data_IF_499993621174
#
_entry.id   IF_499993621174
#
_cell.length_a   1.000
_cell.length_b   1.000
_cell.length_c   1.000
_cell.angle_alpha   90.00
_cell.angle_beta   90.00
_cell.angle_gamma   90.00
#
_symmetry.space_group_name_H-M   'P 1'
#
loop_
_entity.id
_entity.type
_entity.pdbx_description
1 polymer ?
#
# COMPACT_ATOMS: atom_id res chain seq x y z
N UNK A 1 -25.73 -14.16 -27.78
CA UNK A 1 -24.76 -13.44 -26.46
C UNK A 1 -25.37 -12.25 -25.88
N UNK A 2 -26.01 -12.69 -24.69
CA UNK A 2 -26.92 -11.11 -24.71
C UNK A 2 -25.46 -10.68 -23.69
N UNK A 3 -26.07 -8.76 -24.00
CA UNK A 3 -25.02 -8.12 -23.30
C UNK A 3 -24.71 -8.07 -22.09
N UNK A 4 -23.80 -8.98 -22.24
CA UNK A 4 -23.09 -8.69 -20.62
C UNK A 4 -21.68 -7.76 -20.09
N UNK A 5 -22.16 -6.72 -20.87
CA UNK A 5 -21.08 -5.69 -20.96
C UNK A 5 -21.84 -4.71 -19.87
N UNK A 6 -22.54 -4.66 -19.32
CA UNK A 6 -23.00 -3.97 -18.42
C UNK A 6 -23.55 -4.40 -17.26
N UNK A 7 -23.50 -4.92 -16.56
CA UNK A 7 -23.39 -5.83 -15.34
C UNK A 7 -22.66 -5.16 -14.20
N UNK A 8 -23.20 -4.36 -13.46
CA UNK A 8 -22.17 -3.56 -11.98
C UNK A 8 -23.02 -4.36 -10.81
N UNK A 9 -21.69 -4.35 -10.20
CA UNK A 9 -22.58 -5.11 -8.33
C UNK A 9 -22.31 -3.62 -7.68
N UNK A 10 -23.50 -3.03 -6.94
CA UNK A 10 -23.50 -2.32 -6.72
C UNK A 10 -22.71 -2.45 -5.08
N UNK A 11 -21.91 -2.02 -4.16
CA UNK A 11 -20.95 -1.51 -3.38
C UNK A 11 -21.93 -0.36 -2.56
N UNK A 12 -22.27 -0.19 -1.28
CA UNK A 12 -22.72 0.83 -0.24
C UNK A 12 -21.53 1.81 -0.20
N UNK A 13 -21.29 2.80 -0.87
CA UNK A 13 -20.41 3.84 -0.59
C UNK A 13 -20.78 5.34 0.28
N UNK A 14 -20.06 5.35 1.43
CA UNK A 14 -20.03 6.59 2.23
C UNK A 14 -18.68 7.74 2.27
N UNK A 15 -18.62 8.53 2.22
CA UNK A 15 -18.08 9.31 2.60
C UNK A 15 -17.66 9.22 4.30
N UNK A 16 -16.51 9.43 4.61
CA UNK A 16 -15.59 9.23 6.25
C UNK A 16 -14.59 10.43 6.58
N UNK A 17 -14.46 10.76 7.59
CA UNK A 17 -13.80 11.56 7.87
C UNK A 17 -14.30 12.77 8.67
N UNK A 18 -13.64 14.10 8.70
CA UNK A 18 -12.63 14.41 8.02
C UNK A 18 -11.11 13.35 8.43
N UNK A 19 -10.08 13.53 7.47
CA UNK A 19 -8.60 13.07 7.84
C UNK A 19 -7.80 14.26 7.94
N UNK A 20 -7.22 14.33 9.36
CA UNK A 20 -6.43 15.62 9.31
C UNK A 20 -5.14 15.31 9.26
N UNK A 21 -4.33 16.40 8.87
CA UNK A 21 -3.21 15.77 8.94
C UNK A 21 -2.11 17.13 9.79
N UNK A 22 -0.78 16.89 10.40
CA UNK A 22 -0.25 17.60 10.96
C UNK A 22 0.95 18.13 10.44
N UNK A 23 1.28 17.08 9.47
CA UNK A 23 2.88 17.01 8.78
C UNK A 23 2.73 16.03 7.94
N UNK A 24 3.15 16.20 6.34
CA UNK A 24 3.42 15.31 5.37
C UNK A 24 4.20 15.33 4.46
N UNK A 25 5.02 14.51 4.51
CA UNK A 25 6.42 14.46 3.90
C UNK A 25 6.63 13.27 2.59
N UNK A 26 7.19 13.65 1.51
CA UNK A 26 6.80 12.78 0.20
C UNK A 26 7.95 12.84 -0.44
N UNK A 27 9.12 11.98 0.02
CA UNK A 27 10.17 11.29 -0.55
C UNK A 27 11.29 12.96 -0.32
N UNK A 28 11.14 12.69 1.24
CA UNK A 28 12.34 13.67 1.59
C UNK A 28 11.84 15.34 1.63
N UNK A 29 10.43 15.37 0.93
CA UNK A 29 9.46 16.58 1.08
C UNK A 29 8.38 17.34 1.35
N UNK A 30 8.32 18.49 2.31
CA UNK A 30 7.23 18.91 2.77
C UNK A 30 6.18 19.04 1.74
N UNK A 31 5.10 18.38 1.85
CA UNK A 31 3.90 18.66 1.37
C UNK A 31 2.29 18.77 2.38
N UNK A 32 1.65 19.69 1.73
CA UNK A 32 0.38 20.11 1.91
C UNK A 32 -1.13 19.42 1.97
N UNK A 33 -1.48 18.46 2.92
CA UNK A 33 -2.68 17.84 2.16
C UNK A 33 -3.55 18.55 3.19
N UNK A 34 -4.94 19.28 2.68
CA UNK A 34 -6.13 19.91 3.29
C UNK A 34 -6.62 19.02 4.24
N UNK A 35 -7.46 18.44 5.50
CA UNK A 35 -8.28 17.95 5.88
C UNK A 35 -9.69 17.23 5.25
N UNK A 36 -9.92 16.19 4.57
CA UNK A 36 -10.27 15.81 3.66
C UNK A 36 -11.22 14.21 4.08
N UNK A 37 -12.89 14.08 3.33
CA UNK A 37 -13.03 12.83 3.46
C UNK A 37 -13.01 12.29 2.33
N UNK A 38 -13.15 10.84 2.96
CA UNK A 38 -12.37 9.65 1.95
C UNK A 38 -13.51 8.75 1.83
N UNK A 39 -14.24 8.30 0.47
CA UNK A 39 -14.97 7.41 -0.08
C UNK A 39 -14.39 6.16 0.55
N UNK A 40 -15.03 5.23 1.24
CA UNK A 40 -15.50 3.87 1.29
C UNK A 40 -16.27 3.26 1.01
N UNK A 41 -16.21 1.83 0.43
CA UNK A 41 -17.15 0.92 -0.33
C UNK A 41 -17.07 -0.09 0.38
N UNK A 42 -17.96 -0.48 0.65
CA UNK A 42 -17.70 -2.00 1.83
C UNK A 42 -19.02 -2.53 1.60
N UNK A 43 -19.38 -3.58 1.94
CA UNK A 43 -20.20 -4.91 2.96
C UNK A 43 -20.58 -4.40 4.67
N UNK A 44 -20.13 -4.14 4.92
CA UNK A 44 -18.98 -4.32 6.73
C UNK A 44 -19.42 -3.24 6.77
N UNK A 45 -21.06 -2.49 7.34
CA UNK A 45 -21.15 -1.11 7.59
C UNK A 45 -20.91 -0.55 8.76
N UNK A 46 -20.46 -1.67 9.84
CA UNK A 46 -19.60 -1.06 11.14
C UNK A 46 -18.51 -0.91 10.96
N UNK A 47 -17.78 -1.04 9.75
CA UNK A 47 -16.21 0.13 9.22
C UNK A 47 -16.44 1.35 8.94
N UNK A 48 -17.63 1.91 8.42
CA UNK A 48 -17.83 3.52 8.37
C UNK A 48 -17.23 4.24 9.56
N UNK A 49 -18.08 3.67 10.35
CA UNK A 49 -18.16 4.30 12.02
C UNK A 49 -17.19 3.89 12.91
N UNK A 50 -16.66 2.77 12.39
CA UNK A 50 -15.19 3.08 13.05
C UNK A 50 -13.93 3.52 12.68
N UNK A 51 -14.04 4.07 10.97
CA UNK A 51 -13.54 4.83 10.50
C UNK A 51 -13.48 6.03 11.15
N UNK A 52 -14.81 6.72 11.06
CA UNK A 52 -15.22 8.19 11.64
C UNK A 52 -14.93 8.32 13.20
N UNK A 53 -14.85 7.05 13.88
CA UNK A 53 -14.21 7.19 15.13
C UNK A 53 -12.84 7.51 15.47
N UNK A 54 -11.80 6.27 14.86
CA UNK A 54 -11.00 7.13 14.75
C UNK A 54 -10.05 8.38 13.97
N UNK A 55 -10.49 9.04 12.82
CA UNK A 55 -10.89 9.86 12.24
C UNK A 55 -11.24 11.39 13.86
N UNK A 56 -12.05 10.89 13.61
CA UNK A 56 -12.20 11.90 15.36
C UNK A 56 -11.35 12.14 16.32
N UNK A 57 -10.87 11.27 16.98
CA UNK A 57 -9.53 11.36 17.84
C UNK A 57 -8.08 11.53 17.44
N UNK A 58 -8.17 11.41 15.80
CA UNK A 58 -7.03 11.80 15.05
C UNK A 58 -7.00 13.71 14.89
N UNK A 59 -8.03 13.92 14.73
CA UNK A 59 -8.35 15.51 14.44
C UNK A 59 -8.46 16.26 15.91
N UNK A 60 -8.53 15.58 17.01
CA UNK A 60 -8.99 15.78 18.32
C UNK A 60 -7.63 15.65 18.80
N UNK A 61 -6.50 15.21 18.24
CA UNK A 61 -4.87 15.11 18.68
C UNK A 61 -4.38 15.92 17.37
N UNK A 62 -5.21 16.74 17.01
CA UNK A 62 -4.52 17.74 15.83
C UNK A 62 -3.63 17.67 14.31
N UNK A 63 -4.00 15.94 13.96
CA UNK A 63 -4.11 15.42 12.74
C UNK A 63 -2.56 14.39 12.98
N UNK A 64 -2.41 13.47 12.39
CA UNK A 64 -1.46 12.50 11.90
C UNK A 64 -0.22 13.12 11.29
N UNK A 65 0.84 12.60 11.13
CA UNK A 65 1.89 12.79 10.57
C UNK A 65 1.87 11.57 9.51
N UNK A 66 2.06 11.94 8.45
CA UNK A 66 2.45 10.84 7.05
C UNK A 66 3.98 10.98 6.14
N UNK A 67 4.26 9.82 6.39
CA UNK A 67 5.82 10.07 5.25
C UNK A 67 5.63 9.21 4.53
N UNK A 68 5.92 9.11 3.01
CA UNK A 68 6.28 8.44 1.88
C UNK A 68 7.45 8.52 2.30
N UNK A 69 8.06 7.07 2.22
CA UNK A 69 9.29 6.88 1.94
C UNK A 69 9.87 6.70 0.56
N UNK A 70 9.85 5.68 0.50
CA UNK A 70 9.20 4.94 -1.66
C UNK A 70 8.37 5.26 -2.17
N UNK A 71 8.40 4.98 -3.26
CA UNK A 71 7.19 4.62 -4.68
C UNK A 71 8.29 4.22 -5.96
N UNK A 72 7.68 3.16 -5.76
CA UNK A 72 8.32 2.22 -6.23
C UNK A 72 7.87 1.15 -7.24
N UNK A 73 7.22 0.73 -8.20
CA UNK A 73 6.56 -0.48 -8.74
C UNK A 73 7.18 -1.55 -9.12
N UNK A 74 7.57 -2.64 -9.04
CA UNK A 74 8.30 -3.43 -9.15
C UNK A 74 7.48 -4.91 -10.58
N UNK A 75 8.66 -5.24 -11.10
CA UNK A 75 8.34 -6.59 -11.69
C UNK A 75 9.50 -6.99 -12.19
N UNK A 76 9.67 -8.48 -12.14
CA UNK A 76 10.47 -9.70 -12.02
C UNK A 76 10.64 -9.94 -13.92
N UNK A 77 11.54 -10.46 -13.78
CA UNK A 77 11.67 -11.14 -15.12
C UNK A 77 12.93 -12.34 -15.18
N UNK A 78 12.71 -13.80 -15.27
CA UNK A 78 12.88 -14.96 -15.17
C UNK A 78 14.03 -15.27 -16.01
N UNK A 79 15.41 -15.29 -16.61
CA UNK A 79 16.28 -15.78 -17.59
C UNK A 79 17.26 -16.94 -16.74
N UNK A 80 17.14 -18.18 -18.08
CA UNK A 80 17.81 -18.49 -18.04
C UNK A 80 19.10 -19.12 -18.93
N UNK A 81 19.97 -19.63 -18.00
CA UNK A 81 21.57 -19.45 -19.20
C UNK A 81 22.31 -21.22 -19.17
N UNK A 82 23.49 -21.29 -19.73
CA UNK A 82 23.85 -22.79 -19.83
C UNK A 82 24.74 -22.84 -18.28
N UNK A 83 25.33 -22.37 -17.40
CA UNK A 83 25.86 -22.41 -16.27
C UNK A 83 25.20 -20.88 -14.75
N UNK A 84 25.40 -21.52 -13.66
CA UNK A 84 25.84 -20.58 -12.92
C UNK A 84 26.68 -19.57 -13.10
N UNK A 85 27.84 -19.44 -13.70
CA UNK A 85 28.93 -18.34 -14.48
C UNK A 85 28.46 -17.32 -15.22
N UNK A 86 27.83 -17.94 -16.52
CA UNK A 86 26.66 -16.83 -17.18
C UNK A 86 25.43 -15.83 -16.34
N UNK A 87 24.96 -16.83 -15.33
CA UNK A 87 23.41 -16.33 -14.66
C UNK A 87 24.55 -15.36 -13.83
N UNK A 88 25.66 -15.34 -13.42
CA UNK A 88 26.45 -14.40 -12.19
C UNK A 88 26.92 -13.31 -13.67
N UNK A 89 27.30 -13.42 -14.98
CA UNK A 89 28.14 -12.39 -15.43
C UNK A 89 26.33 -11.70 -15.75
N UNK A 90 25.49 -12.26 -16.43
CA UNK A 90 24.35 -11.35 -16.38
C UNK A 90 24.17 -10.21 -15.15
N UNK A 91 23.69 -11.10 -14.15
CA UNK A 91 24.09 -10.51 -13.05
C UNK A 91 24.92 -8.84 -12.77
N UNK A 92 26.07 -9.03 -13.42
CA UNK A 92 27.04 -8.12 -12.95
C UNK A 92 26.86 -7.15 -14.07
N UNK A 93 26.15 -7.33 -15.89
CA UNK A 93 26.18 -6.90 -16.74
C UNK A 93 25.03 -5.92 -16.28
N UNK A 94 23.77 -6.19 -16.12
CA UNK A 94 23.15 -5.40 -15.33
C UNK A 94 23.31 -4.15 -14.25
N UNK A 95 24.49 -4.71 -13.08
CA UNK A 95 24.21 -3.58 -12.57
C UNK A 95 25.37 -2.49 -13.29
N UNK A 96 26.08 -3.11 -14.12
CA UNK A 96 27.49 -2.09 -14.41
C UNK A 96 26.73 -1.29 -15.65
N UNK A 97 25.57 -1.81 -16.20
CA UNK A 97 24.90 -1.23 -17.36
C UNK A 97 23.48 -0.71 -17.05
N UNK A 98 23.14 -0.16 -15.28
CA UNK A 98 22.14 0.43 -15.24
C UNK A 98 21.08 2.14 -15.88
N UNK A 99 22.77 2.82 -16.30
CA UNK A 99 22.59 3.61 -17.05
C UNK A 99 22.23 3.97 -18.28
N UNK A 100 22.97 3.02 -18.83
CA UNK A 100 22.26 2.87 -20.34
C UNK A 100 20.75 2.49 -20.61
N UNK A 101 20.69 1.32 -19.49
CA UNK A 101 19.54 0.81 -19.80
C UNK A 101 18.34 1.80 -19.46
N UNK A 102 18.39 2.66 -18.41
CA UNK A 102 17.11 3.63 -18.13
C UNK A 102 17.81 4.70 -19.89
N UNK A 103 18.49 5.08 -19.98
CA UNK A 103 18.54 5.78 -21.55
C UNK A 103 18.36 5.26 -23.18
N UNK A 104 18.58 3.88 -23.11
CA UNK A 104 18.28 3.83 -24.19
C UNK A 104 16.90 2.21 -24.08
N UNK A 105 16.65 1.62 -23.25
CA UNK A 105 15.38 1.18 -23.16
C UNK A 105 14.33 1.74 -22.21
N UNK A 106 14.54 2.50 -21.34
CA UNK A 106 13.55 2.96 -20.47
C UNK A 106 12.72 4.32 -20.83
N UNK A 107 13.78 5.18 -20.85
CA UNK A 107 13.43 6.70 -21.60
C UNK A 107 12.46 6.49 -23.39
N UNK A 108 12.79 5.53 -23.98
CA UNK A 108 12.33 5.34 -25.45
C UNK A 108 10.59 4.48 -25.29
N UNK A 109 10.52 3.98 -23.87
CA UNK A 109 8.77 3.03 -24.01
C UNK A 109 7.80 4.42 -23.15
N UNK A 110 8.54 5.19 -22.34
CA UNK A 110 7.90 6.01 -21.33
C UNK A 110 8.36 7.04 -20.77
N UNK A 111 7.48 8.28 -20.81
CA UNK A 111 8.41 9.81 -20.59
C UNK A 111 8.13 9.60 -19.51
N UNK A 112 7.35 8.67 -18.93
CA UNK A 112 6.94 8.75 -16.90
C UNK A 112 7.69 7.70 -16.25
N UNK A 113 8.15 6.57 -16.81
CA UNK A 113 8.75 5.84 -15.94
C UNK A 113 10.06 6.38 -15.74
N UNK A 114 10.89 5.97 -14.83
CA UNK A 114 12.22 5.95 -14.21
C UNK A 114 12.82 5.03 -13.31
N UNK A 115 13.67 4.18 -14.47
CA UNK A 115 13.94 3.20 -13.36
C UNK A 115 14.71 3.60 -11.85
N UNK A 116 14.64 3.18 -10.75
CA UNK A 116 15.33 3.38 -9.76
C UNK A 116 16.36 2.18 -9.51
N UNK A 117 15.72 0.70 -9.71
CA UNK A 117 16.71 -0.03 -9.17
C UNK A 117 16.56 -1.42 -10.20
N UNK A 118 17.11 -2.61 -10.35
CA UNK A 118 17.38 -3.81 -10.88
C UNK A 118 18.32 -4.66 -9.81
N UNK A 119 17.40 -5.48 -8.88
CA UNK A 119 17.84 -6.15 -8.02
C UNK A 119 18.05 -7.95 -8.87
N UNK A 120 19.13 -8.53 -8.09
CA UNK A 120 19.42 -9.48 -8.90
C UNK A 120 19.83 -10.76 -8.10
N UNK A 121 19.00 -12.25 -8.18
CA UNK A 121 18.48 -13.08 -7.83
C UNK A 121 19.46 -14.01 -8.59
N UNK A 122 19.52 -15.27 -7.42
CA UNK A 122 20.18 -16.46 -8.55
C UNK A 122 19.87 -17.54 -7.95
N UNK A 123 19.33 -18.57 -8.91
CA UNK A 123 19.79 -19.58 -7.82
C UNK A 123 19.90 -20.58 -9.47
N UNK A 124 21.10 -21.48 -9.17
CA UNK A 124 21.57 -22.28 -10.09
C UNK A 124 21.84 -21.36 -11.42
N UNK A 125 21.28 -21.85 -12.83
CA UNK A 125 21.41 -21.46 -14.27
C UNK A 125 20.65 -20.38 -13.96
N UNK A 126 19.99 -20.17 -12.91
CA UNK A 126 18.69 -19.56 -13.52
C UNK A 126 19.21 -17.81 -12.72
N UNK A 127 18.62 -16.66 -13.28
CA UNK A 127 19.26 -15.33 -13.02
C UNK A 127 17.22 -14.81 -12.76
N UNK A 128 17.35 -14.08 -11.57
CA UNK A 128 15.79 -13.34 -11.40
C UNK A 128 16.51 -11.86 -11.44
N UNK A 129 15.71 -11.26 -12.03
CA UNK A 129 15.85 -9.37 -12.26
C UNK A 129 14.79 -8.68 -11.64
N UNK A 130 14.71 -7.97 -10.06
CA UNK A 130 13.29 -7.37 -9.60
C UNK A 130 13.74 -5.81 -10.15
N UNK A 131 13.02 -5.76 -11.16
CA UNK A 131 12.91 -4.19 -11.76
C UNK A 131 12.11 -3.46 -11.37
N UNK A 132 12.46 -2.09 -10.71
CA UNK A 132 12.09 -0.97 -9.95
C UNK A 132 11.41 0.08 -10.43
N UNK A 133 10.60 0.60 -10.62
CA UNK A 133 10.61 1.95 -11.51
C UNK A 133 9.49 2.89 -10.76
N UNK A 134 10.25 4.24 -10.97
CA UNK A 134 8.92 5.12 -10.27
C UNK A 134 8.06 5.04 -11.52
N UNK A 135 6.26 5.30 -10.80
CA UNK A 135 5.58 5.53 -12.59
C UNK A 135 4.31 6.64 -11.98
N UNK A 136 5.25 7.57 -12.03
CA UNK A 136 4.63 9.04 -11.78
C UNK A 136 2.92 8.66 -10.73
N UNK A 137 1.77 9.44 -11.71
CA UNK A 137 0.28 9.10 -11.35
C UNK A 137 -0.29 8.09 -11.74
N UNK A 138 0.28 6.89 -12.06
CA UNK A 138 0.09 5.64 -12.34
C UNK A 138 0.04 4.75 -11.40
N UNK A 139 -0.72 3.82 -11.13
CA UNK A 139 -0.34 2.11 -10.62
C UNK A 139 0.59 1.37 -11.13
N UNK A 140 1.08 1.81 -12.00
CA UNK A 140 2.62 1.12 -12.69
C UNK A 140 2.64 -0.18 -12.91
N UNK A 141 1.29 -1.24 -12.62
CA UNK A 141 1.72 -2.56 -13.32
C UNK A 141 1.93 -2.87 -14.89
N UNK A 142 1.24 -2.23 -15.74
CA UNK A 142 1.42 -2.65 -17.24
C UNK A 142 2.79 -1.81 -17.05
N UNK A 143 2.92 -0.33 -16.78
CA UNK A 143 4.32 -0.04 -17.40
C UNK A 143 5.40 -0.25 -17.07
N UNK A 144 5.78 -1.23 -15.30
CA UNK A 144 6.74 -1.73 -15.28
C UNK A 144 7.13 -3.39 -16.18
N UNK A 145 5.75 -3.78 -16.26
CA UNK A 145 5.59 -5.31 -17.08
C UNK A 145 6.40 -4.92 -18.46
N UNK A 146 6.26 -3.60 -18.91
CA UNK A 146 6.71 -3.45 -20.74
C UNK A 146 7.85 -2.94 -20.63
N UNK A 147 8.72 -2.35 -19.17
CA UNK A 147 10.28 -1.90 -19.02
C UNK A 147 10.90 -3.18 -18.56
N UNK A 148 9.83 -4.33 -17.75
CA UNK A 148 10.64 -5.29 -17.63
C UNK A 148 10.86 -6.42 -19.11
N UNK A 149 10.11 -6.49 -19.43
CA UNK A 149 10.03 -7.16 -20.76
C UNK A 149 11.23 -6.69 -21.35
N UNK A 150 11.30 -5.49 -21.68
CA UNK A 150 12.43 -4.86 -22.85
C UNK A 150 14.00 -4.73 -22.18
N UNK A 151 13.78 -4.95 -20.38
CA UNK A 151 14.77 -5.29 -20.62
C UNK A 151 15.50 -6.37 -20.43
N UNK A 152 14.42 -7.56 -20.52
CA UNK A 152 14.71 -8.72 -20.50
C UNK A 152 15.61 -8.99 -22.10
N UNK A 153 14.49 -8.49 -23.27
CA UNK A 153 15.26 -8.46 -24.38
C UNK A 153 16.43 -7.27 -25.05
N UNK A 154 16.76 -6.91 -23.71
CA UNK A 154 18.34 -5.99 -23.84
C UNK A 154 19.67 -7.07 -23.35
N UNK A 155 18.88 -7.75 -21.95
CA UNK A 155 20.13 -8.36 -21.75
C UNK A 155 19.72 -9.83 -22.87
N UNK A 156 19.38 -10.56 -23.31
CA UNK A 156 19.09 -11.48 -24.32
C UNK A 156 19.77 -11.21 -25.41
N UNK A 157 19.86 -10.12 -25.85
CA UNK A 157 20.62 -9.59 -27.16
C UNK A 157 22.42 -9.35 -26.83
N UNK A 158 22.68 -9.48 -25.46
CA UNK A 158 24.17 -9.25 -25.42
C UNK A 158 24.54 -10.98 -24.91
N UNK A 159 23.81 -11.38 -24.45
CA UNK A 159 23.79 -13.16 -24.16
C UNK A 159 23.05 -13.90 -24.94
N UNK A 160 23.69 -14.43 -25.97
CA UNK A 160 23.17 -15.06 -27.17
C UNK A 160 22.70 -16.35 -26.65
N UNK A 161 23.42 -16.95 -25.38
CA UNK A 161 23.05 -18.39 -25.31
C UNK A 161 21.70 -18.20 -23.99
N UNK A 162 22.02 -17.23 -23.41
CA UNK A 162 21.04 -17.04 -22.41
C UNK A 162 19.23 -17.10 -22.66
N UNK A 163 18.15 -17.98 -22.59
CA UNK A 163 16.70 -18.23 -22.73
C UNK A 163 15.48 -17.34 -22.02
N UNK A 164 14.84 -16.63 -22.42
CA UNK A 164 13.61 -16.28 -21.81
C UNK A 164 13.10 -17.45 -20.78
N UNK A 165 12.76 -16.94 -19.74
CA UNK A 165 11.68 -18.18 -19.07
C UNK A 165 10.21 -17.37 -18.70
N UNK A 166 10.26 -16.33 -18.23
CA UNK A 166 9.08 -15.38 -17.76
C UNK A 166 9.42 -14.15 -17.57
N UNK A 167 8.81 -13.13 -17.88
CA UNK A 167 8.30 -12.32 -17.29
C UNK A 167 6.89 -12.32 -16.32
N UNK A 168 7.15 -11.37 -15.24
CA UNK A 168 6.95 -11.67 -14.02
C UNK A 168 7.17 -13.06 -12.92
N UNK A 169 8.77 -13.27 -12.70
CA UNK A 169 9.09 -14.44 -12.18
C UNK A 169 8.94 -14.23 -10.56
N UNK A 170 7.87 -14.11 -10.22
CA UNK A 170 7.55 -13.69 -8.69
C UNK A 170 8.50 -13.27 -8.02
N UNK A 171 9.86 -12.87 -8.15
CA UNK A 171 10.82 -11.83 -7.25
C UNK A 171 9.83 -10.90 -7.37
N UNK A 172 9.07 -10.12 -8.29
CA UNK A 172 8.14 -8.74 -7.97
C UNK A 172 7.18 -8.70 -7.06
N UNK A 173 6.97 -10.57 -6.96
CA UNK A 173 5.27 -10.90 -5.54
C UNK A 173 3.96 -10.02 -5.61
N UNK A 174 3.85 -10.12 -6.96
CA UNK A 174 2.88 -9.43 -7.29
C UNK A 174 1.25 -9.97 -6.78
N UNK A 175 0.79 -9.45 -5.78
CA UNK A 175 -0.80 -10.00 -5.33
C UNK A 175 -0.61 -11.41 -4.66
N UNK A 176 0.29 -10.64 -4.02
CA UNK A 176 0.79 -12.11 -2.89
C UNK A 176 1.87 -11.99 -1.87
N UNK A 177 2.01 -12.52 -0.45
CA UNK A 177 2.46 -12.19 0.43
C UNK A 177 3.57 -12.54 0.36
N UNK A 178 4.68 -11.24 0.89
CA UNK A 178 5.63 -12.59 0.91
C UNK A 178 6.68 -11.25 2.00
N UNK A 179 8.19 -11.75 2.53
CA UNK A 179 9.14 -11.15 3.25
C UNK A 179 9.80 -10.27 2.14
N UNK A 180 10.00 -10.63 1.42
CA UNK A 180 10.64 -9.73 0.26
C UNK A 180 9.91 -8.23 0.03
N UNK A 181 8.53 -8.22 -0.44
CA UNK A 181 7.60 -7.25 -0.52
C UNK A 181 7.35 -6.41 1.15
N UNK A 182 7.09 -7.14 2.17
CA UNK A 182 7.53 -6.84 3.38
C UNK A 182 8.56 -5.75 3.82
N UNK A 183 9.66 -6.01 3.45
CA UNK A 183 10.98 -5.84 3.66
C UNK A 183 11.36 -4.39 3.07
N UNK A 184 11.57 -4.78 1.17
CA UNK A 184 11.55 -3.90 0.15
C UNK A 184 11.04 -2.79 -0.16
N UNK A 185 8.77 -3.26 0.40
CA UNK A 185 7.74 -2.41 -0.45
C UNK A 185 7.81 -2.98 -2.36
N UNK A 186 6.99 -2.26 -2.56
CA UNK A 186 6.20 -2.49 -3.57
C UNK A 186 4.99 -1.60 -4.01
N UNK A 187 5.40 -0.96 -4.63
CA UNK A 187 4.21 0.29 -4.47
C UNK A 187 5.00 1.51 -4.28
N UNK A 188 3.99 1.99 -3.39
CA UNK A 188 4.20 3.33 -2.17
C UNK A 188 4.56 2.71 -0.66
N UNK A 189 5.51 2.97 0.12
CA UNK A 189 5.52 2.82 1.45
C UNK A 189 5.51 3.63 1.98
N UNK A 190 4.63 4.02 3.14
CA UNK A 190 3.60 4.87 4.15
C UNK A 190 3.79 4.57 5.10
N UNK A 191 4.52 5.29 6.07
CA UNK A 191 4.04 5.33 7.32
C UNK A 191 3.23 6.77 7.90
N UNK A 192 2.14 6.10 8.93
CA UNK A 192 1.03 7.55 9.48
C UNK A 192 1.80 7.09 10.61
N UNK A 193 1.77 8.44 11.49
CA UNK A 193 1.92 8.21 12.88
C UNK A 193 1.35 9.37 13.59
N UNK A 194 0.98 9.37 14.80
CA UNK A 194 0.14 10.33 16.06
C UNK A 194 0.46 10.04 17.39
N UNK A 195 0.85 10.96 17.68
CA UNK A 195 0.42 10.97 19.52
C UNK A 195 -0.67 11.51 19.90
N UNK A 196 -1.73 10.60 20.60
CA UNK A 196 -3.19 11.18 20.67
C UNK A 196 -2.94 11.32 22.68
N UNK A 197 -3.43 12.84 23.01
CA UNK A 197 -3.55 12.73 24.37
C UNK A 197 -4.76 11.91 24.98
N UNK A 198 -3.82 11.39 26.18
CA UNK A 198 -4.72 10.47 26.68
C UNK A 198 -6.03 10.93 27.24
N UNK A 199 -6.39 12.13 27.55
CA UNK A 199 -7.81 12.45 27.65
C UNK A 199 -9.02 12.31 26.01
N UNK A 200 -8.24 12.82 25.41
CA UNK A 200 -8.57 11.90 23.79
C UNK A 200 -8.88 10.11 23.59
N UNK A 201 -7.77 9.59 24.10
CA UNK A 201 -8.05 8.42 23.96
C UNK A 201 -8.93 8.03 25.38
N UNK A 202 -9.69 8.16 26.24
CA UNK A 202 -10.37 8.30 27.11
C UNK A 202 -11.73 8.45 26.55
N UNK A 203 -11.71 9.96 26.02
CA UNK A 203 -13.13 10.23 25.49
C UNK A 203 -13.92 9.87 24.55
N UNK A 204 -12.98 9.79 23.23
CA UNK A 204 -12.84 9.26 22.09
C UNK A 204 -12.97 8.03 21.64
N UNK A 205 -11.95 7.21 22.03
CA UNK A 205 -11.79 5.26 22.17
C UNK A 205 -12.33 4.69 23.34
N UNK A 206 -12.69 5.60 24.37
CA UNK A 206 -13.16 4.92 25.68
C UNK A 206 -12.43 3.69 25.97
N UNK A 207 -10.85 3.66 26.40
CA UNK A 207 -10.22 3.52 26.65
C UNK A 207 -8.62 3.71 27.42
N UNK A 208 -7.42 3.21 27.67
CA UNK A 208 -6.51 4.21 27.87
C UNK A 208 -5.33 3.76 27.08
N UNK A 209 -4.37 4.62 26.87
CA UNK A 209 -3.22 4.38 26.40
C UNK A 209 -2.97 2.96 26.83
N UNK A 210 -2.61 2.50 27.83
CA UNK A 210 -2.09 1.12 28.56
C UNK A 210 -2.84 -0.33 27.71
N UNK A 211 -4.19 0.14 27.49
CA UNK A 211 -4.67 -1.15 27.05
C UNK A 211 -4.07 -1.07 25.42
N UNK A 212 -4.39 -0.09 24.64
CA UNK A 212 -4.09 -0.44 23.65
C UNK A 212 -2.76 -0.92 23.05
N UNK A 213 -1.53 -0.64 23.94
CA UNK A 213 -0.25 -0.80 23.89
C UNK A 213 -0.38 -2.63 24.28
N UNK A 214 -1.31 -2.94 25.46
CA UNK A 214 -1.07 -4.09 25.95
C UNK A 214 -1.83 -5.11 24.88
N UNK A 215 -2.93 -5.04 24.64
CA UNK A 215 -3.65 -5.22 22.94
C UNK A 215 -2.81 -5.46 22.20
N UNK A 216 -2.29 -4.43 21.59
CA UNK A 216 -1.11 -4.48 20.35
C UNK A 216 -0.22 -5.26 20.66
N UNK A 217 0.59 -5.55 21.64
CA UNK A 217 1.71 -6.50 22.13
C UNK A 217 1.30 -8.00 21.82
N UNK A 218 0.02 -7.99 22.40
CA UNK A 218 -0.50 -9.50 22.62
C UNK A 218 -1.43 -10.15 21.47
N UNK A 219 -1.70 -9.21 21.15
CA UNK A 219 -3.24 -9.37 19.44
C UNK A 219 -2.17 -9.64 18.75
N UNK A 220 -1.34 -8.24 18.13
CA UNK A 220 -1.10 -8.24 16.91
C UNK A 220 0.42 -8.96 16.39
N UNK A 221 1.03 -8.66 17.94
CA UNK A 221 2.80 -8.72 17.31
C UNK A 221 2.77 -10.50 17.71
N UNK A 222 2.70 -10.95 19.27
CA UNK A 222 2.70 -12.27 19.31
C UNK A 222 1.63 -13.17 18.67
N UNK A 223 -0.15 -12.75 19.06
CA UNK A 223 -0.66 -13.68 17.80
C UNK A 223 -0.20 -13.72 16.53
N UNK A 224 0.40 -12.69 15.81
CA UNK A 224 0.64 -12.98 14.69
C UNK A 224 1.71 -13.50 14.29
N UNK A 225 2.90 -13.91 15.26
CA UNK A 225 4.11 -14.51 15.43
C UNK A 225 3.77 -15.73 15.39
N UNK A 226 2.99 -16.18 16.16
CA UNK A 226 2.23 -17.56 16.71
C UNK A 226 1.40 -18.17 15.34
N UNK A 227 0.67 -17.29 14.68
CA UNK A 227 -0.06 -17.85 13.52
C UNK A 227 1.05 -17.91 12.43
N UNK A 228 2.65 -17.44 12.01
CA UNK A 228 3.03 -17.79 11.22
C UNK A 228 2.82 -16.88 10.11
N UNK A 229 2.20 -15.26 10.81
CA UNK A 229 2.09 -14.34 9.59
C UNK A 229 3.65 -13.87 8.93
N UNK A 230 3.24 -13.32 7.37
CA UNK A 230 4.79 -13.05 6.94
C UNK A 230 4.48 -11.68 6.89
N UNK A 231 5.48 -10.86 7.57
CA UNK A 231 5.48 -9.49 7.70
C UNK A 231 4.62 -8.52 7.65
N UNK A 232 3.55 -8.84 8.63
CA UNK A 232 2.77 -8.56 8.89
C UNK A 232 1.67 -8.55 10.49
N UNK A 233 1.43 -7.44 11.26
CA UNK A 233 1.41 -7.30 12.55
C UNK A 233 -0.03 -6.49 12.65
N UNK A 234 -0.72 -6.44 12.19
CA UNK A 234 -2.26 -5.22 12.16
C UNK A 234 -3.61 -6.47 12.44
N UNK A 235 -4.42 -5.58 12.87
CA UNK A 235 -5.96 -5.96 12.94
C UNK A 235 -6.74 -6.39 11.90
N UNK A 236 -6.66 -5.09 10.66
CA UNK A 236 -7.37 -5.43 9.93
C UNK A 236 -7.30 -4.81 8.72
N UNK A 237 -5.92 -4.06 8.73
CA UNK A 237 -5.89 -3.31 7.55
C UNK A 237 -6.20 -3.84 6.17
N UNK A 238 -6.45 -5.10 5.98
CA UNK A 238 -7.18 -5.31 4.59
C UNK A 238 -8.78 -4.70 4.43
N UNK A 239 -9.50 -4.23 5.27
CA UNK A 239 -10.75 -3.50 5.71
C UNK A 239 -10.97 -2.41 4.92
N UNK A 240 -10.02 -1.78 5.20
CA UNK A 240 -9.84 -0.38 4.98
C UNK A 240 -8.91 -0.10 3.35
N UNK A 241 -8.19 -0.73 3.07
CA UNK A 241 -7.42 -0.87 1.97
C UNK A 241 -8.52 -1.65 0.72
N UNK A 242 -9.84 -2.67 0.75
CA UNK A 242 -10.26 -2.96 0.22
C UNK A 242 -11.37 -1.34 -0.18
N UNK A 243 -12.03 -1.45 0.98
CA UNK A 243 -13.21 0.10 0.67
C UNK A 243 -12.86 1.03 -0.24
N UNK A 244 -11.37 1.39 0.15
CA UNK A 244 -10.81 2.62 -0.24
C UNK A 244 -10.61 2.46 -2.00
N UNK A 245 -9.95 1.05 -2.37
CA UNK A 245 -9.51 0.78 -3.63
C UNK A 245 -10.76 0.81 -4.07
N UNK A 246 -11.92 0.11 -3.92
CA UNK A 246 -13.05 -0.04 -4.82
C UNK A 246 -13.84 1.53 -5.27
N UNK A 247 -13.53 1.64 -4.15
CA UNK A 247 -14.80 3.80 -4.11
C UNK A 247 -13.59 4.23 -4.92
N UNK A 248 -12.68 3.89 -5.17
CA UNK A 248 -11.56 4.92 -5.63
C UNK A 248 -10.90 3.98 -7.47
N UNK A 249 -11.59 3.53 -7.63
CA UNK A 249 -11.07 2.44 -8.78
C UNK A 249 -9.96 1.80 -9.00
N UNK A 250 -9.09 1.40 -7.37
CA UNK A 250 -7.89 0.82 -7.37
C UNK A 250 -8.21 -0.97 -8.13
N UNK A 251 -7.11 -1.32 -8.13
CA UNK A 251 -7.24 -3.01 -8.68
C UNK A 251 -7.71 -3.47 -7.12
N UNK A 252 -8.41 -4.03 -6.67
CA UNK A 252 -9.01 -4.55 -5.21
C UNK A 252 -7.98 -5.99 -5.09
N UNK A 253 -7.35 -6.90 -6.04
CA UNK A 253 -6.72 -7.87 -5.94
C UNK A 253 -4.84 -7.32 -5.20
N UNK A 254 -4.50 -6.02 -4.90
CA UNK A 254 -3.55 -5.20 -4.43
C UNK A 254 -3.79 -5.45 -3.34
N UNK A 255 -4.63 -5.75 -2.28
CA UNK A 255 -5.11 -5.76 -0.89
C UNK A 255 -4.25 -7.01 -0.30
N UNK A 256 -3.87 -7.80 -1.73
CA UNK A 256 -3.08 -8.99 -0.60
C UNK A 256 -1.98 -8.88 -0.03
N UNK A 257 -1.15 -8.06 -0.95
CA UNK A 257 0.07 -7.55 -0.48
C UNK A 257 0.05 -5.94 0.52
N UNK A 258 -1.22 -5.26 -0.12
CA UNK A 258 -1.34 -4.19 0.64
C UNK A 258 -1.39 -4.38 2.41
N UNK A 259 -2.27 -5.32 2.05
CA UNK A 259 -2.77 -6.01 3.68
C UNK A 259 -1.59 -6.37 4.96
N UNK A 260 -0.45 -6.56 4.16
CA UNK A 260 1.25 -6.56 4.92
C UNK A 260 1.70 -5.08 5.51
N UNK A 261 2.00 -4.97 6.93
CA UNK A 261 1.96 -3.71 7.45
C UNK A 261 2.31 -4.28 9.00
N UNK A 262 2.66 -3.49 9.62
CA UNK A 262 2.59 -3.26 11.25
C UNK A 262 2.37 -2.04 11.76
N UNK A 263 1.28 -2.29 12.82
CA UNK A 263 0.74 -1.43 13.51
C UNK A 263 1.78 -1.55 14.88
N UNK A 264 2.07 -0.31 15.50
CA UNK A 264 3.04 0.15 16.32
C UNK A 264 2.24 1.04 17.17
N UNK A 265 2.60 0.60 18.63
CA UNK A 265 2.29 1.29 20.01
C UNK A 265 2.82 1.42 20.94
N UNK A 266 3.05 2.75 21.41
CA UNK A 266 4.01 2.41 22.55
C UNK A 266 2.86 4.07 24.02
N UNK A 267 3.44 4.12 25.35
CA UNK A 267 3.19 4.62 25.85
C UNK A 267 4.11 5.99 26.18
N UNK A 268 3.83 7.20 26.08
CA UNK A 268 5.10 8.34 25.93
C UNK A 268 4.39 9.11 26.31
N UNK A 269 5.07 10.02 27.65
CA UNK A 269 4.75 10.90 28.76
C UNK A 269 3.47 10.92 29.06
N UNK A 270 2.79 9.70 29.29
CA UNK A 270 1.19 9.39 29.23
C UNK A 270 0.80 9.33 28.39
N UNK A 271 0.76 9.90 26.89
CA UNK A 271 0.06 9.37 25.88
C UNK A 271 0.37 8.54 25.44
N UNK A 272 -0.60 8.08 24.34
CA UNK A 272 -0.70 7.40 23.02
C UNK A 272 0.11 7.70 21.79
N UNK A 273 1.48 6.84 21.69
CA UNK A 273 1.97 6.70 20.19
C UNK A 273 1.00 6.09 19.82
N UNK A 274 0.83 5.83 18.62
CA UNK A 274 0.05 4.89 17.66
C UNK A 274 0.91 5.22 16.18
N UNK A 275 0.87 4.26 15.16
CA UNK A 275 1.86 4.41 14.10
C UNK A 275 1.31 2.87 12.93
N UNK A 276 1.15 3.55 12.06
CA UNK A 276 1.12 2.14 10.94
C UNK A 276 2.23 2.01 10.01
N UNK A 277 2.58 1.13 9.50
CA UNK A 277 3.82 0.99 8.38
C UNK A 277 2.96 -0.04 7.76
N UNK A 278 3.01 0.47 6.26
CA UNK A 278 2.52 0.14 5.24
C UNK A 278 3.23 -0.26 4.03
N UNK A 279 4.06 -1.17 3.60
CA UNK A 279 5.34 -0.58 2.70
C UNK A 279 4.73 -1.07 1.10
N UNK A 280 3.40 -1.40 0.83
CA UNK A 280 2.85 -1.95 -0.60
C UNK A 280 1.19 -1.25 -1.08
N UNK A 281 1.53 0.02 -0.78
CA UNK A 281 0.22 0.83 -0.97
C UNK A 281 0.57 0.66 -2.55
N UNK A 282 -0.46 -0.02 -3.33
CA UNK A 282 -0.68 0.23 -4.78
C UNK A 282 -1.76 0.69 -5.39
N UNK A 283 -1.61 2.26 -5.64
CA UNK A 283 -2.46 3.22 -6.08
C UNK A 283 -1.99 4.08 -6.87
N UNK A 284 -2.75 4.53 -8.13
CA UNK A 284 -3.04 5.74 -8.84
C UNK A 284 -4.16 6.15 -9.40
N UNK A 285 -4.25 7.62 -10.46
CA UNK A 285 -5.24 8.40 -10.06
C UNK A 285 -5.09 8.48 -11.82
N UNK A 286 -4.48 8.02 -12.59
CA UNK A 286 -4.48 7.59 -13.93
C UNK A 286 -4.64 6.35 -14.44
N UNK A 287 -4.74 5.77 -15.71
CA UNK A 287 -5.00 4.41 -16.32
C UNK A 287 -6.00 4.10 -16.01
N UNK A 288 -6.06 2.39 -16.27
CA UNK A 288 -7.14 1.45 -16.36
C UNK A 288 -8.07 1.38 -14.69
N UNK A 289 -9.46 1.39 -14.98
CA UNK A 289 -10.20 1.84 -13.81
C UNK A 289 -10.46 3.11 -13.61
N UNK A 290 -9.63 4.26 -13.70
CA UNK A 290 -9.75 5.46 -13.22
C UNK A 290 -10.51 6.45 -14.09
N UNK A 291 -10.89 5.97 -15.60
CA UNK A 291 -11.73 6.55 -16.42
C UNK A 291 -12.74 6.81 -16.35
N UNK A 292 -13.65 5.75 -15.63
CA UNK A 292 -14.90 6.21 -14.75
C UNK A 292 -15.01 7.41 -14.25
N UNK A 293 -16.01 8.41 -14.87
CA UNK A 293 -16.45 9.95 -14.53
C UNK A 293 -16.58 9.56 -12.53
N UNK A 294 -17.18 8.39 -12.19
CA UNK A 294 -17.30 8.94 -10.93
C UNK A 294 -16.20 8.62 -9.64
N UNK A 295 -15.00 7.44 -10.63
CA UNK A 295 -13.89 7.58 -9.83
C UNK A 295 -13.36 9.15 -9.72
N UNK A 296 -12.87 9.47 -11.36
CA UNK A 296 -12.50 10.31 -11.18
C UNK A 296 -12.94 11.97 -10.33
N UNK A 297 -14.68 12.09 -9.99
CA UNK A 297 -15.01 12.61 -9.46
C UNK A 297 -14.79 12.69 -7.82
N UNK A 298 -14.74 11.52 -7.47
CA UNK A 298 -13.94 11.16 -5.71
C UNK A 298 -12.64 10.99 -5.66
N UNK A 299 -11.57 11.17 -6.62
CA UNK A 299 -10.27 11.37 -6.56
C UNK A 299 -10.16 12.54 -6.60
N UNK A 300 -11.36 13.84 -7.25
CA UNK A 300 -10.85 15.21 -7.63
C UNK A 300 -11.51 15.74 -5.88
N UNK A 301 -12.73 15.22 -5.38
CA UNK A 301 -12.89 15.91 -4.18
C UNK A 301 -12.26 15.53 -3.00
N UNK A 302 -11.24 14.27 -3.58
CA UNK A 302 -10.12 14.02 -2.59
C UNK A 302 -8.68 14.93 -2.06
N UNK A 303 -8.74 16.00 -3.28
CA UNK A 303 -7.75 16.54 -3.62
C UNK A 303 -6.36 15.58 -4.76
N UNK A 304 -6.94 14.79 -5.26
CA UNK A 304 -6.03 13.79 -6.02
C UNK A 304 -5.94 13.89 -7.28
N UNK A 305 -5.36 14.93 -7.85
CA UNK A 305 -5.38 15.92 -9.05
C UNK A 305 -4.00 16.24 -9.17
N UNK A 306 -3.87 16.30 -10.18
CA UNK A 306 -2.61 16.75 -11.00
C UNK A 306 -1.60 16.13 -10.78
N UNK A 307 -0.15 16.78 -10.40
CA UNK A 307 0.85 16.28 -10.04
C UNK A 307 0.97 15.91 -8.74
N UNK A 308 1.83 14.69 -8.70
CA UNK A 308 1.86 13.42 -7.36
C UNK A 308 0.59 13.35 -6.81
N UNK A 309 -0.88 12.92 -7.38
CA UNK A 309 -1.94 12.88 -6.91
C UNK A 309 -2.33 11.22 -6.45
N UNK A 310 -1.13 10.83 -7.18
CA UNK A 310 -1.24 9.23 -6.53
C UNK A 310 -0.31 8.97 -5.05
N UNK A 311 0.71 9.93 -5.07
CA UNK A 311 0.83 10.04 -3.09
C UNK A 311 0.51 10.65 -2.55
N UNK A 312 -0.81 11.62 -3.18
CA UNK A 312 -1.37 12.00 -2.49
C UNK A 312 -2.78 11.22 -1.81
N UNK A 313 -3.14 10.61 -2.96
CA UNK A 313 -3.99 9.43 -2.30
C UNK A 313 -3.63 8.24 -1.58
N UNK A 314 -2.10 8.02 -1.55
CA UNK A 314 -1.26 6.90 -0.68
C UNK A 314 -1.31 7.49 0.81
N UNK A 315 -0.94 8.56 1.05
CA UNK A 315 -1.01 9.15 2.15
C UNK A 315 -2.74 9.02 2.97
N UNK A 316 -3.61 9.39 2.02
CA UNK A 316 -5.09 9.52 2.50
C UNK A 316 -5.07 7.96 2.97
N UNK A 317 -4.72 6.83 2.55
CA UNK A 317 -5.07 5.18 2.48
C UNK A 317 -4.58 4.97 3.59
N UNK A 318 -2.77 5.55 3.88
CA UNK A 318 -2.29 5.37 5.35
C UNK A 318 -3.10 6.09 6.71
N UNK A 319 -3.68 7.26 6.29
CA UNK A 319 -4.53 8.29 7.20
C UNK A 319 -5.94 6.84 7.27
N UNK A 320 -6.50 6.76 6.54
CA UNK A 320 -7.65 5.82 6.79
C UNK A 320 -7.28 4.84 7.09
N UNK A 321 -5.92 3.68 6.97
CA UNK A 321 -5.64 2.42 7.59
C UNK A 321 -5.16 2.75 9.06
N UNK A 322 -4.67 3.82 9.49
CA UNK A 322 -4.57 4.39 10.56
C UNK A 322 -5.83 4.57 11.64
N UNK A 323 -6.32 5.05 11.30
CA UNK A 323 -7.92 5.68 11.69
C UNK A 323 -8.69 4.30 12.12
N UNK A 324 -9.08 3.06 11.07
CA UNK A 324 -9.43 2.37 11.53
C UNK A 324 -8.74 1.48 12.47
N UNK A 325 -8.09 0.83 12.07
CA UNK A 325 -6.84 0.39 12.76
C UNK A 325 -6.68 0.66 14.55
N UNK A 326 -6.54 2.28 15.07
CA UNK A 326 -6.98 2.27 16.09
C UNK A 326 -8.34 2.66 16.95
N UNK A 327 -8.72 2.57 16.17
CA UNK A 327 -10.38 2.68 16.74
C UNK A 327 -11.08 1.19 17.00
N UNK A 328 -10.39 0.05 16.38
CA UNK A 328 -10.60 -1.41 16.47
C UNK A 328 -10.39 -2.31 17.26
N UNK A 329 -8.85 -1.28 17.63
CA UNK A 329 -8.19 -1.80 18.90
C UNK A 329 -8.57 -1.39 19.98
N UNK A 330 -8.87 0.01 19.82
CA UNK A 330 -9.65 0.57 21.35
C UNK A 330 -10.97 -0.10 21.63
N UNK A 331 -11.79 -0.15 20.77
CA UNK A 331 -13.06 -1.24 20.65
C UNK A 331 -12.38 -2.98 21.13
N UNK A 332 -12.03 -3.37 20.75
CA UNK A 332 -11.18 -5.01 21.30
C UNK A 332 -10.63 -4.75 23.04
N UNK A 333 -10.37 -3.58 23.30
CA UNK A 333 -9.71 -3.09 24.90
C UNK A 333 -11.16 -3.67 25.69
N UNK A 334 -12.08 -3.38 25.31
CA UNK A 334 -13.36 -3.43 26.27
C UNK A 334 -14.52 -4.64 25.98
N UNK A 335 -14.27 -5.50 26.88
CA UNK A 335 -15.39 -6.53 26.47
C UNK A 335 -16.98 -6.45 26.15
N UNK A 336 -17.08 -7.25 24.85
CA UNK A 336 -18.58 -6.98 23.98
C UNK A 336 -19.12 -5.77 23.40
N UNK A 337 -17.89 -4.64 23.55
CA UNK A 337 -17.81 -3.73 22.58
C UNK A 337 -17.71 -3.61 21.26
N UNK A 338 -17.11 -4.62 20.34
CA UNK A 338 -16.96 -5.27 19.19
C UNK A 338 -18.39 -5.81 18.78
N UNK A 339 -19.01 -6.96 19.33
CA UNK A 339 -20.13 -7.52 19.02
C UNK A 339 -21.57 -6.63 19.01
N UNK A 340 -21.46 -6.03 20.36
CA UNK A 340 -22.24 -4.52 20.01
C UNK A 340 -22.79 -4.14 18.99
N UNK A 341 -21.58 -3.28 18.78
CA UNK A 341 -21.69 -2.64 17.21
C UNK A 341 -21.99 -3.66 16.05
N UNK A 342 -21.64 -4.66 16.16
CA UNK A 342 -22.33 -5.40 14.80
C UNK A 342 -23.68 -5.85 15.00
N UNK A 343 -24.44 -6.36 16.37
CA UNK A 343 -25.58 -6.40 16.38
C UNK A 343 -26.30 -5.44 16.40
N UNK A 344 -26.10 -4.12 17.16
CA UNK A 344 -26.95 -3.22 16.75
C UNK A 344 -26.92 -2.98 15.32
N UNK A 345 -25.56 -2.52 14.34
CA UNK A 345 -25.79 -1.95 12.92
C UNK A 345 -26.12 -3.11 11.89
N UNK A 346 -25.90 -4.25 12.04
CA UNK A 346 -25.74 -5.01 11.00
C UNK A 346 -26.61 -6.01 10.97
N UNK A 347 -27.53 -6.25 12.41
CA UNK A 347 -28.45 -7.63 12.48
C UNK A 347 -29.97 -6.62 12.39
N UNK A 348 -30.23 -5.46 11.69
CA UNK A 348 -31.57 -4.37 11.43
C UNK A 348 -32.26 -5.37 10.53
#
# INVERSE_FOLDING_TARGET
MNDLKNLITPIPTRWVGPLQFAKVTTLGKSQKITPTQVPLATLETTLFFSVARGSKAIANAGGVQSTLLSDSMTRSITIETNDASEASAIGQFVKTNLANIQKEVVANLSRYAQLQTIDVYQVANLVYLRIAIFSDNASGHNMVTLVADAIGDYVLKAFKTARYVSVSGNMCVDKKVSVINGVRGRGKHVITEITIPRQVVEDVLKTTPEKIVDLNIKKNLLGSIMAGSVNSANAHYANMLLAIYLATGQDAANIVEGSQGITYAEVKDGHLYFSTTIPNIIVGTVGNGKNESHFQERLEAMGCKGNASSQTLAHLVGATVLAGELSLLAALTNPHELMKAHTTIERK
#
